data_IF_011331520079
#
_entry.id   IF_011331520079
#
_cell.length_a   1.000
_cell.length_b   1.000
_cell.length_c   1.000
_cell.angle_alpha   90.00
_cell.angle_beta   90.00
_cell.angle_gamma   90.00
#
_symmetry.space_group_name_H-M   'P 1'
#
loop_
_entity.id
_entity.type
_entity.pdbx_description
1 polymer ?
#
# COMPACT_ATOMS: atom_id res chain seq x y z
N UNK A 1 1.31 33.09 -54.72
CA UNK A 1 -0.26 33.19 -53.78
C UNK A 1 0.68 32.05 -52.73
N UNK A 2 0.10 33.08 -51.47
CA UNK A 2 0.31 32.62 -50.02
C UNK A 2 0.92 30.81 -49.60
N UNK A 3 2.46 31.45 -49.28
CA UNK A 3 2.97 30.41 -48.36
C UNK A 3 2.15 30.52 -47.16
N UNK A 4 1.28 29.45 -46.34
CA UNK A 4 0.97 29.25 -45.54
C UNK A 4 2.26 28.72 -44.60
N UNK A 5 2.52 29.86 -43.59
CA UNK A 5 3.40 29.65 -42.73
C UNK A 5 2.29 28.96 -41.11
N UNK A 6 2.54 27.51 -41.09
CA UNK A 6 2.45 26.89 -39.99
C UNK A 6 3.00 27.37 -38.82
N UNK A 7 1.97 28.32 -38.10
CA UNK A 7 2.74 28.34 -36.78
C UNK A 7 2.66 27.59 -35.60
N UNK A 8 3.98 27.28 -34.75
CA UNK A 8 3.49 26.26 -34.21
C UNK A 8 2.92 26.68 -32.49
N UNK A 9 2.05 25.67 -32.83
CA UNK A 9 1.18 25.67 -31.28
C UNK A 9 1.74 25.88 -30.17
N UNK A 10 1.18 26.86 -29.64
CA UNK A 10 2.25 27.34 -28.04
C UNK A 10 1.44 26.51 -26.99
N UNK A 11 2.46 25.83 -26.55
CA UNK A 11 1.85 24.37 -25.96
C UNK A 11 1.80 25.49 -24.39
N UNK A 12 0.56 25.64 -24.41
CA UNK A 12 -0.21 26.47 -23.01
C UNK A 12 0.09 25.18 -21.80
N UNK A 13 1.08 25.76 -21.09
CA UNK A 13 2.04 25.19 -20.17
C UNK A 13 1.36 26.06 -19.05
N UNK A 14 0.16 24.62 -18.87
CA UNK A 14 -0.38 24.68 -17.57
C UNK A 14 0.12 24.56 -16.21
N UNK A 15 0.78 25.60 -15.72
CA UNK A 15 1.50 26.00 -14.23
C UNK A 15 -0.28 25.20 -13.49
N UNK A 16 0.46 24.42 -13.20
CA UNK A 16 -0.37 23.74 -11.58
C UNK A 16 0.49 24.32 -10.78
N UNK A 17 -0.49 24.56 -9.51
CA UNK A 17 -0.20 25.70 -8.37
C UNK A 17 0.81 24.66 -7.50
N UNK A 18 0.04 22.99 -7.47
CA UNK A 18 1.13 22.07 -6.78
C UNK A 18 1.83 20.95 -7.07
N UNK A 19 2.78 21.16 -6.42
CA UNK A 19 3.85 20.03 -6.94
C UNK A 19 2.95 19.08 -6.74
N UNK A 20 3.87 17.42 -7.49
CA UNK A 20 3.31 16.52 -7.68
C UNK A 20 2.92 15.72 -6.35
N UNK A 21 4.01 15.74 -5.63
CA UNK A 21 3.91 14.90 -4.07
C UNK A 21 2.51 15.51 -3.51
N UNK A 22 2.17 16.96 -3.50
CA UNK A 22 1.35 17.71 -2.71
C UNK A 22 0.18 17.25 -3.08
N UNK A 23 -0.20 17.05 -4.83
CA UNK A 23 -1.08 16.61 -5.40
C UNK A 23 -1.57 15.20 -5.13
N UNK A 24 -0.41 14.38 -4.84
CA UNK A 24 -0.70 12.73 -4.85
C UNK A 24 -1.24 12.87 -3.32
N UNK A 25 -0.78 13.78 -2.58
CA UNK A 25 -1.40 13.66 -0.65
C UNK A 25 -2.64 14.40 -0.98
N UNK A 26 -3.11 15.14 -1.69
CA UNK A 26 -4.57 15.80 -2.04
C UNK A 26 -5.76 14.40 -2.29
N UNK A 27 -5.29 13.97 -3.27
CA UNK A 27 -5.91 12.86 -4.03
C UNK A 27 -5.87 11.69 -3.29
N UNK A 28 -4.88 11.32 -2.35
CA UNK A 28 -4.88 10.59 -1.51
C UNK A 28 -6.10 10.61 -0.70
N UNK A 29 -6.10 11.73 0.32
CA UNK A 29 -6.83 12.79 1.78
C UNK A 29 -7.81 12.28 1.14
N UNK A 30 -8.30 13.23 -0.17
CA UNK A 30 -9.76 13.53 -0.65
C UNK A 30 -10.48 11.67 -0.92
N UNK A 31 -9.91 10.74 -1.14
CA UNK A 31 -10.87 9.72 -1.77
C UNK A 31 -10.75 9.14 -0.01
N UNK A 32 -9.99 8.86 0.73
CA UNK A 32 -10.51 8.59 2.05
C UNK A 32 -11.08 9.42 3.17
N UNK A 33 -11.18 11.07 2.62
CA UNK A 33 -12.06 11.17 3.15
C UNK A 33 -13.90 11.46 2.61
N UNK A 34 -13.83 10.54 1.40
CA UNK A 34 -15.14 9.92 0.85
C UNK A 34 -15.51 8.95 1.22
N UNK A 35 -14.18 7.81 1.55
CA UNK A 35 -14.61 6.84 1.79
C UNK A 35 -14.96 6.27 3.36
N UNK A 36 -14.33 7.05 4.08
CA UNK A 36 -14.62 7.09 5.84
C UNK A 36 -16.17 7.86 5.64
N UNK A 37 -16.50 9.03 5.13
CA UNK A 37 -18.08 9.42 4.66
C UNK A 37 -18.92 8.27 4.70
N UNK A 38 -18.52 7.78 3.15
CA UNK A 38 -19.28 6.87 2.83
C UNK A 38 -19.51 5.59 3.70
N UNK A 39 -18.58 5.49 4.51
CA UNK A 39 -18.34 4.36 5.45
C UNK A 39 -19.47 4.67 6.64
N UNK A 40 -19.29 5.39 7.31
CA UNK A 40 -19.81 5.81 8.77
C UNK A 40 -20.94 5.94 8.31
N UNK A 41 -21.31 6.75 6.94
CA UNK A 41 -23.20 6.80 6.49
C UNK A 41 -23.72 5.37 6.41
N UNK A 42 -23.03 4.65 5.57
CA UNK A 42 -23.44 3.08 5.11
C UNK A 42 -23.59 2.01 6.45
N UNK A 43 -22.66 1.88 6.55
CA UNK A 43 -21.86 0.53 7.27
C UNK A 43 -23.34 0.60 8.74
N UNK A 44 -23.71 1.65 9.44
CA UNK A 44 -24.97 1.74 10.20
C UNK A 44 -26.49 1.22 9.85
N UNK A 45 -26.39 1.20 8.35
CA UNK A 45 -27.48 0.91 8.08
C UNK A 45 -27.41 -0.19 7.52
N UNK A 46 -26.28 -1.07 7.22
CA UNK A 46 -26.24 -2.73 6.97
C UNK A 46 -26.73 -3.34 8.06
N UNK A 47 -27.46 -4.61 7.90
CA UNK A 47 -27.51 -5.51 9.01
C UNK A 47 -26.24 -6.17 9.71
N UNK A 48 -25.71 -5.86 10.49
CA UNK A 48 -24.24 -6.24 11.45
C UNK A 48 -24.69 -7.59 12.03
N UNK A 49 -24.52 -8.65 11.86
CA UNK A 49 -24.26 -9.74 13.10
C UNK A 49 -23.10 -9.23 14.40
N UNK A 50 -23.46 -7.74 15.28
CA UNK A 50 -22.57 -7.29 15.95
C UNK A 50 -23.62 -5.76 16.55
N UNK A 51 -22.67 -5.32 17.62
CA UNK A 51 -22.08 -4.01 18.08
C UNK A 51 -23.31 -2.94 17.35
N UNK A 52 -23.94 -2.61 17.32
CA UNK A 52 -24.99 -1.20 16.46
C UNK A 52 -24.04 0.22 16.69
N UNK A 53 -22.93 0.30 15.69
CA UNK A 53 -22.14 1.84 15.41
C UNK A 53 -23.07 2.49 15.20
N UNK A 54 -23.01 3.68 16.15
CA UNK A 54 -23.56 4.65 15.92
C UNK A 54 -22.82 5.99 14.38
N UNK A 55 -23.49 6.84 13.96
CA UNK A 55 -22.90 7.46 12.88
C UNK A 55 -21.96 8.37 13.16
N UNK A 56 -20.51 8.45 12.63
CA UNK A 56 -19.81 8.87 13.16
C UNK A 56 -18.68 8.05 13.89
N UNK A 57 -18.84 7.16 14.57
CA UNK A 57 -18.24 6.13 15.00
C UNK A 57 -16.82 5.97 13.94
N UNK A 58 -15.70 6.30 14.15
CA UNK A 58 -14.56 5.49 13.63
C UNK A 58 -14.23 4.01 13.22
N UNK A 59 -14.78 3.33 14.34
CA UNK A 59 -14.73 1.93 14.47
C UNK A 59 -15.07 0.86 13.07
N UNK A 60 -15.63 2.17 12.40
CA UNK A 60 -16.60 1.56 10.80
C UNK A 60 -15.46 1.12 9.98
N UNK A 61 -14.27 1.93 10.25
CA UNK A 61 -12.35 1.06 9.68
C UNK A 61 -12.14 -0.43 9.89
N UNK A 62 -13.01 -0.68 11.27
CA UNK A 62 -12.73 -2.34 11.70
C UNK A 62 -13.68 -3.03 11.32
N UNK A 63 -13.22 -3.17 9.74
CA UNK A 63 -14.13 -4.34 9.64
C UNK A 63 -13.73 -5.34 9.03
N UNK A 64 -15.01 -6.87 8.84
CA UNK A 64 -14.00 -7.99 7.83
C UNK A 64 -13.04 -8.47 8.98
N UNK A 65 -12.11 -9.03 8.13
CA UNK A 65 -10.82 -9.54 9.05
C UNK A 65 -9.84 -8.68 9.41
N UNK A 66 -10.08 -7.46 9.73
CA UNK A 66 -9.59 -6.65 10.56
C UNK A 66 -9.35 -7.39 12.06
N UNK A 67 -10.32 -7.81 12.49
CA UNK A 67 -10.07 -8.77 13.87
C UNK A 67 -8.95 -9.53 13.92
N UNK A 68 -8.50 -10.13 13.03
CA UNK A 68 -7.29 -11.18 13.27
C UNK A 68 -6.43 -10.02 13.41
N UNK A 69 -5.91 -8.84 12.69
CA UNK A 69 -4.85 -7.82 12.50
C UNK A 69 -4.91 -7.25 14.31
N UNK A 70 -5.71 -7.20 14.65
CA UNK A 70 -5.91 -6.50 16.05
C UNK A 70 -6.12 -7.79 17.03
N UNK A 71 -6.59 -8.61 16.76
CA UNK A 71 -6.26 -10.10 17.93
C UNK A 71 -4.51 -10.42 17.78
N UNK A 72 -4.05 -10.30 16.77
CA UNK A 72 -2.39 -10.70 16.68
C UNK A 72 -1.88 -9.52 17.44
N UNK A 73 -1.70 -8.40 17.70
CA UNK A 73 -1.35 -7.25 17.82
C UNK A 73 -1.86 -7.19 19.51
N UNK A 74 -3.08 -7.27 20.12
CA UNK A 74 -3.12 -7.66 21.07
C UNK A 74 -2.63 -8.73 22.49
N UNK A 75 -3.07 -9.91 21.43
CA UNK A 75 -3.03 -11.15 22.31
C UNK A 75 -1.73 -11.79 21.52
N UNK A 76 -1.83 -11.66 20.38
CA UNK A 76 -0.36 -12.87 19.65
C UNK A 76 -1.12 -13.34 18.70
N UNK A 77 -0.47 -14.79 18.48
CA UNK A 77 -1.07 -16.19 17.18
C UNK A 77 -1.81 -16.88 17.97
N UNK A 78 -3.06 -17.16 17.62
CA UNK A 78 -3.44 -18.02 18.11
C UNK A 78 -3.95 -19.43 17.36
N UNK A 79 -4.16 -20.22 17.79
CA UNK A 79 -4.47 -21.58 16.88
C UNK A 79 -4.99 -22.78 17.46
N UNK A 80 -6.07 -23.50 17.06
CA UNK A 80 -6.59 -24.43 17.58
C UNK A 80 -6.97 -25.62 16.75
N UNK A 81 -7.05 -27.06 16.33
CA UNK A 81 -7.28 -27.56 15.56
C UNK A 81 -8.87 -28.03 15.32
N UNK A 82 -9.74 -26.63 15.23
CA UNK A 82 -11.45 -27.17 15.48
C UNK A 82 -12.18 -26.59 14.46
N UNK A 83 -11.57 -26.42 12.93
CA UNK A 83 -12.16 -26.22 11.75
C UNK A 83 -12.33 -24.47 11.67
N UNK A 84 -11.85 -23.49 13.06
CA UNK A 84 -12.55 -22.51 12.83
C UNK A 84 -11.17 -21.60 12.16
N UNK A 85 -11.34 -20.36 11.41
CA UNK A 85 -10.65 -19.49 11.10
C UNK A 85 -9.39 -18.84 11.74
N UNK A 86 -8.21 -18.83 12.09
CA UNK A 86 -7.37 -18.63 13.18
C UNK A 86 -6.83 -17.48 12.57
N UNK A 87 -6.01 -16.65 13.18
CA UNK A 87 -5.53 -15.42 12.92
C UNK A 87 -3.80 -16.31 12.15
N UNK A 88 -3.66 -17.20 12.26
CA UNK A 88 -2.09 -17.92 11.55
C UNK A 88 -1.82 -17.91 10.51
N UNK A 89 -3.09 -17.14 9.35
CA UNK A 89 -3.26 -16.88 7.77
C UNK A 89 -2.71 -15.40 7.91
N UNK A 90 -2.38 -14.82 8.91
CA UNK A 90 -2.59 -12.97 8.97
C UNK A 90 -0.91 -12.87 8.74
N UNK A 91 -0.22 -11.78 7.96
CA UNK A 91 1.09 -11.68 7.96
C UNK A 91 1.66 -10.40 9.19
N UNK A 92 2.60 -10.74 9.55
CA UNK A 92 2.81 -9.87 11.53
C UNK A 92 3.19 -8.00 11.24
N UNK A 93 3.34 -8.34 9.48
CA UNK A 93 4.12 -6.70 9.39
C UNK A 93 3.15 -5.95 9.62
N UNK A 94 1.99 -5.51 9.79
CA UNK A 94 0.71 -4.61 10.31
C UNK A 94 0.83 -4.80 12.07
N UNK A 95 0.32 -6.47 12.41
CA UNK A 95 0.40 -6.29 13.77
C UNK A 95 1.86 -5.71 14.54
N UNK A 96 2.82 -6.07 13.86
CA UNK A 96 4.21 -5.05 14.90
C UNK A 96 4.08 -3.55 14.43
N UNK A 97 3.31 -2.96 13.41
CA UNK A 97 3.55 -1.62 13.74
C UNK A 97 2.31 -0.85 14.58
N UNK A 98 1.11 -1.99 14.62
CA UNK A 98 -0.11 -1.94 15.73
C UNK A 98 0.92 -1.92 16.95
N UNK A 99 1.37 -2.71 16.99
CA UNK A 99 2.38 -2.49 18.47
C UNK A 99 3.42 -1.19 19.07
N UNK A 100 3.59 -0.83 18.30
CA UNK A 100 4.46 0.12 18.52
C UNK A 100 3.81 1.20 18.47
N UNK A 101 2.36 1.27 17.44
CA UNK A 101 1.72 2.19 17.61
C UNK A 101 0.52 2.52 19.56
N UNK A 102 0.36 1.04 19.68
CA UNK A 102 0.25 0.70 21.13
C UNK A 102 1.08 0.94 22.11
N UNK A 103 2.45 0.93 21.79
CA UNK A 103 3.24 1.28 22.85
C UNK A 103 3.45 3.24 23.07
N UNK A 104 3.29 3.47 22.09
CA UNK A 104 2.55 5.20 22.22
C UNK A 104 1.47 5.58 22.43
N UNK A 105 0.21 4.74 23.02
CA UNK A 105 -0.79 4.88 23.69
C UNK A 105 -1.95 4.73 22.76
N UNK A 106 -1.85 4.39 21.39
CA UNK A 106 -2.98 4.31 20.62
C UNK A 106 -3.62 3.32 20.78
N UNK A 107 -5.21 3.01 20.12
CA UNK A 107 -5.54 1.89 20.34
C UNK A 107 -5.17 0.98 19.07
N UNK A 108 -5.08 -0.33 19.06
CA UNK A 108 -4.79 -1.39 18.13
C UNK A 108 -5.02 -0.95 16.92
N UNK A 109 -6.30 -0.96 16.74
CA UNK A 109 -7.02 -0.60 15.34
C UNK A 109 -6.72 0.54 14.81
N UNK A 110 -6.87 1.93 15.73
CA UNK A 110 -6.48 3.21 15.02
C UNK A 110 -4.72 2.85 14.94
N UNK A 111 -4.40 2.51 15.34
CA UNK A 111 -2.79 2.25 15.16
C UNK A 111 -2.49 1.46 13.75
N UNK A 112 -3.67 0.25 13.58
CA UNK A 112 -3.28 -0.31 12.21
C UNK A 112 -3.87 0.28 11.16
N UNK A 113 -5.17 0.98 11.38
CA UNK A 113 -5.62 2.05 10.06
C UNK A 113 -4.82 3.21 10.16
N UNK A 114 -4.51 3.92 11.14
CA UNK A 114 -3.20 4.91 10.43
C UNK A 114 -2.00 4.36 9.91
N UNK A 115 -1.73 3.20 10.34
CA UNK A 115 -0.20 2.67 9.26
C UNK A 115 -0.67 1.80 8.15
N UNK A 116 -1.41 1.83 7.81
CA UNK A 116 -1.98 1.44 6.23
C UNK A 116 -1.76 2.61 5.60
N UNK A 117 -2.87 3.46 6.48
CA UNK A 117 -3.55 4.88 5.56
C UNK A 117 -1.64 5.80 5.44
N UNK A 118 -1.18 5.95 6.31
CA UNK A 118 0.45 6.40 6.02
C UNK A 118 1.22 5.82 4.59
N UNK A 119 0.84 5.15 4.56
CA UNK A 119 2.07 3.88 4.23
C UNK A 119 0.84 4.08 2.80
N UNK A 120 -0.76 4.05 2.65
CA UNK A 120 -0.40 4.38 1.46
C UNK A 120 -0.62 5.55 0.55
N UNK A 121 -0.48 7.09 1.74
CA UNK A 121 -0.39 7.99 1.04
C UNK A 121 1.43 7.83 0.81
N UNK A 122 2.25 7.21 0.99
CA UNK A 122 3.92 7.41 0.41
C UNK A 122 3.90 6.35 -0.61
N UNK A 123 2.70 5.31 -0.82
CA UNK A 123 2.96 4.74 -2.32
C UNK A 123 2.24 5.53 -3.20
N UNK A 124 1.51 6.26 -3.02
CA UNK A 124 1.37 7.60 -4.08
C UNK A 124 2.54 8.34 -4.60
N UNK A 125 3.04 8.69 -2.95
CA UNK A 125 4.39 10.06 -3.28
C UNK A 125 4.96 8.79 -4.34
N UNK A 126 5.94 7.75 -4.08
CA UNK A 126 6.43 7.12 -4.84
C UNK A 126 6.17 6.88 -6.00
N UNK A 127 4.93 6.50 -6.80
CA UNK A 127 4.42 6.00 -7.87
C UNK A 127 3.93 7.51 -8.53
N UNK A 128 3.93 8.63 -7.88
CA UNK A 128 3.86 9.99 -8.76
C UNK A 128 4.94 10.13 -9.18
N UNK A 129 6.11 10.11 -8.20
CA UNK A 129 7.73 10.91 -8.41
C UNK A 129 7.99 9.53 -9.63
N UNK A 130 7.88 8.06 -9.27
CA UNK A 130 8.16 6.76 -10.43
C UNK A 130 7.60 7.39 -11.97
N UNK A 131 6.33 7.64 -12.12
CA UNK A 131 5.64 7.61 -12.99
C UNK A 131 6.10 8.66 -13.77
N UNK A 132 6.16 9.95 -13.12
CA UNK A 132 6.89 11.21 -13.77
C UNK A 132 8.03 10.70 -14.47
N UNK A 133 8.84 10.12 -13.84
CA UNK A 133 10.37 10.29 -14.05
C UNK A 133 10.31 9.25 -15.77
N UNK A 134 9.49 8.11 -15.77
CA UNK A 134 9.38 7.61 -16.85
C UNK A 134 8.37 8.08 -18.08
N UNK A 135 6.66 8.68 -18.13
CA UNK A 135 6.25 9.10 -18.40
C UNK A 135 5.42 10.33 -18.81
N UNK A 136 6.29 10.93 -17.76
CA UNK A 136 5.97 12.52 -17.87
C UNK A 136 4.97 12.87 -16.74
N UNK A 137 4.92 14.04 -16.71
CA UNK A 137 3.84 15.13 -15.55
C UNK A 137 2.19 14.08 -15.45
N UNK A 138 2.10 14.28 -16.59
CA UNK A 138 0.52 13.75 -17.02
C UNK A 138 -0.09 12.02 -16.73
N UNK A 139 0.90 11.49 -16.72
CA UNK A 139 1.09 9.99 -16.61
C UNK A 139 1.04 10.01 -15.60
N UNK A 140 1.93 10.37 -14.29
CA UNK A 140 1.84 10.32 -12.94
C UNK A 140 0.49 10.92 -12.38
N UNK A 141 -0.13 12.14 -13.33
CA UNK A 141 -1.51 12.50 -12.37
C UNK A 141 -2.19 11.61 -12.53
N UNK A 142 -2.55 10.53 -13.64
CA UNK A 142 -3.54 9.54 -13.74
C UNK A 142 -3.22 8.58 -13.03
N UNK A 143 -2.25 7.90 -13.06
CA UNK A 143 -1.48 7.01 -11.95
C UNK A 143 -2.17 7.23 -10.50
N UNK A 144 -1.49 8.23 -10.30
CA UNK A 144 -2.50 8.94 -8.54
C UNK A 144 -3.90 8.75 -8.55
N UNK A 145 -4.34 9.61 -9.64
CA UNK A 145 -5.62 9.97 -9.86
C UNK A 145 -6.55 8.17 -9.49
N UNK A 146 -6.13 7.49 -10.94
CA UNK A 146 -6.39 5.77 -10.58
C UNK A 146 -6.64 5.09 -9.16
N UNK A 147 -4.98 4.91 -8.92
CA UNK A 147 -5.22 4.00 -7.76
C UNK A 147 -6.00 4.78 -6.36
N UNK A 148 -5.70 6.37 -6.28
CA UNK A 148 -6.63 6.76 -5.11
C UNK A 148 -7.72 6.34 -5.48
N UNK A 149 -8.80 6.55 -6.29
CA UNK A 149 -10.03 6.51 -6.66
C UNK A 149 -10.45 5.17 -7.09
N UNK A 150 -9.71 4.33 -6.90
CA UNK A 150 -10.15 2.87 -7.51
C UNK A 150 -11.06 2.49 -6.23
N UNK A 151 -12.63 1.54 -6.28
CA UNK A 151 -13.08 1.59 -5.55
C UNK A 151 -12.05 0.21 -4.50
N UNK A 152 -11.18 -0.18 -5.07
CA UNK A 152 -10.54 -1.22 -4.22
C UNK A 152 -9.49 -0.64 -3.23
N UNK A 153 -9.71 0.57 -3.54
CA UNK A 153 -8.62 1.44 -2.59
C UNK A 153 -9.26 1.67 -1.02
N UNK A 154 -10.59 1.36 -1.33
CA UNK A 154 -11.36 1.18 0.58
C UNK A 154 -10.37 0.53 1.27
N UNK A 155 -9.42 -0.97 0.78
CA UNK A 155 -8.72 -1.47 1.26
C UNK A 155 -7.73 -1.19 2.04
N UNK A 156 -7.51 -0.21 1.37
CA UNK A 156 -5.97 0.79 2.02
C UNK A 156 -6.38 2.02 3.02
N UNK A 157 -7.82 1.78 3.61
CA UNK A 157 -8.22 3.00 4.37
C UNK A 157 -8.21 2.04 5.75
N UNK A 158 -9.09 0.78 5.80
CA UNK A 158 -9.37 0.41 6.60
C UNK A 158 -8.42 -0.84 7.58
N UNK A 159 -8.21 -1.43 8.73
CA UNK A 159 -7.41 -1.77 9.53
C UNK A 159 -6.74 -2.79 9.16
N UNK A 160 -6.33 -3.13 7.28
CA UNK A 160 -5.28 -3.85 6.42
C UNK A 160 -4.32 -3.92 6.09
N UNK A 161 -3.57 -4.77 5.41
CA UNK A 161 -2.10 -4.69 5.00
C UNK A 161 -2.00 -3.84 3.41
N UNK A 162 -2.89 -3.42 2.32
CA UNK A 162 -2.47 -3.06 1.46
C UNK A 162 -1.85 -1.90 1.27
N UNK A 163 -2.12 -0.89 1.70
CA UNK A 163 -1.09 0.26 1.56
C UNK A 163 0.01 0.21 2.33
N UNK A 164 0.32 -0.97 3.37
CA UNK A 164 2.06 -0.82 3.43
C UNK A 164 1.99 -2.12 1.43
N UNK A 165 1.80 -2.86 1.51
CA UNK A 165 2.13 -3.78 0.50
C UNK A 165 2.12 -2.74 -0.65
N UNK A 166 1.55 -1.86 -1.01
CA UNK A 166 1.37 -1.33 -2.05
C UNK A 166 2.69 -0.39 -1.59
N UNK A 167 3.04 0.81 -0.44
CA UNK A 167 4.32 1.09 -0.26
C UNK A 167 5.29 0.08 -0.75
N UNK A 168 5.26 -0.91 0.07
CA UNK A 168 6.56 -1.27 -0.36
C UNK A 168 6.96 -2.44 -1.75
N UNK A 169 5.68 -2.91 -2.17
CA UNK A 169 5.86 -3.23 -3.50
C UNK A 169 6.31 -2.21 -4.54
N UNK A 170 6.09 -0.97 -4.85
CA UNK A 170 6.30 0.08 -5.31
C UNK A 170 7.62 0.99 -4.82
N UNK A 171 8.20 1.00 -3.90
CA UNK A 171 9.35 1.03 -3.59
C UNK A 171 10.37 0.18 -3.77
N UNK A 172 9.82 -0.97 -3.63
CA UNK A 172 10.78 -2.18 -4.16
C UNK A 172 11.29 -2.36 -5.86
N UNK A 173 10.33 -2.20 -6.60
CA UNK A 173 9.92 -1.92 -7.92
C UNK A 173 10.88 -0.67 -8.42
N UNK A 174 10.55 0.27 -7.71
CA UNK A 174 11.36 0.97 -7.94
C UNK A 174 13.08 1.05 -8.16
N UNK A 175 12.73 0.95 -7.00
CA UNK A 175 14.84 0.30 -6.55
C UNK A 175 15.07 -0.54 -6.79
N UNK A 176 14.68 -2.06 -7.65
CA UNK A 176 14.99 -2.52 -8.95
C UNK A 176 15.38 -1.96 -9.94
N UNK A 177 14.44 -1.02 -10.36
CA UNK A 177 14.61 -0.42 -11.93
C UNK A 177 15.77 0.25 -11.81
N UNK A 178 16.12 1.04 -10.89
CA UNK A 178 17.40 1.94 -10.43
C UNK A 178 18.45 1.43 -10.18
N UNK A 179 18.54 -0.07 -10.17
CA UNK A 179 19.65 -0.66 -9.82
C UNK A 179 19.66 -0.83 -8.26
N UNK A 180 19.45 -0.20 -7.35
CA UNK A 180 19.74 -0.22 -5.99
C UNK A 180 19.40 -1.26 -5.33
N UNK A 181 19.92 -2.47 -5.52
CA UNK A 181 19.78 -4.21 -5.25
C UNK A 181 19.20 -4.00 -3.83
N UNK A 182 20.03 -3.68 -2.65
CA UNK A 182 19.84 -3.27 -1.71
C UNK A 182 18.64 -2.88 -0.87
N UNK A 183 18.24 -2.22 -1.33
CA UNK A 183 16.63 -1.66 -1.86
C UNK A 183 15.76 -1.96 -1.64
N UNK A 184 15.93 -2.64 -3.03
CA UNK A 184 14.55 -3.26 -3.40
C UNK A 184 14.54 -4.33 -2.36
N UNK A 185 15.84 -5.55 -1.78
CA UNK A 185 15.88 -6.58 -1.55
C UNK A 185 14.99 -5.96 -0.06
N UNK A 186 15.42 -5.20 0.90
CA UNK A 186 14.85 -4.41 2.25
C UNK A 186 13.15 -4.38 1.93
N UNK A 187 12.83 -3.27 0.73
CA UNK A 187 11.42 -3.19 0.14
C UNK A 187 10.83 -4.38 0.18
N UNK A 188 11.31 -5.14 -0.79
CA UNK A 188 10.86 -6.60 -1.09
C UNK A 188 10.46 -7.26 0.24
N UNK A 189 11.71 -7.36 0.51
CA UNK A 189 11.49 -8.54 2.26
C UNK A 189 9.98 -7.74 2.95
N UNK A 190 10.14 -6.71 3.21
CA UNK A 190 8.75 -6.01 3.94
C UNK A 190 7.62 -6.14 3.46
N UNK A 191 7.66 -6.10 1.88
CA UNK A 191 6.28 -6.32 0.47
C UNK A 191 5.77 -7.85 0.65
N UNK A 192 6.69 -9.18 0.67
CA UNK A 192 6.76 -10.44 1.52
C UNK A 192 6.08 -10.32 2.42
N UNK A 193 6.71 -9.92 3.89
CA UNK A 193 6.60 -9.51 5.35
C UNK A 193 5.20 -9.27 5.82
N UNK A 194 4.26 -8.56 4.79
CA UNK A 194 2.56 -7.84 5.07
C UNK A 194 2.13 -8.90 3.98
N UNK A 195 2.20 -10.17 3.03
CA UNK A 195 1.41 -10.50 2.11
C UNK A 195 2.09 -11.78 1.77
N UNK A 196 1.22 -13.06 1.26
CA UNK A 196 1.92 -13.90 0.17
C UNK A 196 2.28 -13.59 -1.36
N UNK A 197 1.09 -12.73 -1.39
CA UNK A 197 1.57 -11.90 -3.31
C UNK A 197 2.59 -10.97 -3.07
N UNK A 198 3.62 -10.79 -2.06
CA UNK A 198 4.81 -10.53 -2.04
C UNK A 198 5.84 -10.92 -2.51
N UNK A 199 5.78 -12.18 -2.73
CA UNK A 199 6.43 -13.12 -3.28
C UNK A 199 6.98 -13.02 -4.84
N UNK A 200 5.44 -12.34 -5.56
CA UNK A 200 5.80 -12.30 -6.75
C UNK A 200 6.96 -11.14 -7.39
N UNK A 201 7.88 -10.47 -6.12
CA UNK A 201 8.56 -9.80 -6.65
C UNK A 201 9.67 -10.49 -6.74
N UNK A 202 10.18 -11.67 -6.44
CA UNK A 202 10.77 -12.82 -6.88
C UNK A 202 11.34 -13.14 -8.25
N UNK A 203 10.59 -13.78 -8.88
CA UNK A 203 9.90 -13.93 -10.25
C UNK A 203 10.35 -13.12 -10.62
N UNK A 204 9.71 -11.66 -10.38
CA UNK A 204 9.86 -11.14 -11.64
C UNK A 204 10.97 -10.48 -11.45
N UNK A 205 12.03 -10.02 -10.41
CA UNK A 205 13.22 -9.63 -10.36
C UNK A 205 14.37 -10.56 -10.79
N UNK A 206 14.10 -12.05 -10.87
CA UNK A 206 14.62 -13.22 -11.80
C UNK A 206 14.68 -12.84 -12.83
N UNK A 207 13.42 -12.41 -13.80
CA UNK A 207 13.10 -12.64 -15.27
C UNK A 207 13.92 -11.29 -15.65
N UNK A 208 13.50 -10.34 -14.68
CA UNK A 208 13.88 -8.94 -15.20
C UNK A 208 15.71 -8.96 -15.49
N UNK A 209 16.23 -9.36 -14.33
CA UNK A 209 17.93 -9.67 -14.09
C UNK A 209 18.36 -10.42 -15.28
N UNK A 210 17.54 -11.59 -15.71
CA UNK A 210 18.05 -12.45 -16.85
C UNK A 210 18.30 -11.85 -17.81
N UNK A 211 16.48 -11.16 -18.07
CA UNK A 211 16.63 -10.69 -19.76
C UNK A 211 17.59 -9.59 -20.10
N UNK A 212 17.99 -8.38 -18.83
CA UNK A 212 19.08 -7.62 -18.97
C UNK A 212 20.31 -7.84 -19.15
N UNK A 213 20.57 -9.26 -18.29
CA UNK A 213 21.90 -9.76 -18.02
C UNK A 213 22.52 -8.92 -16.27
N UNK A 214 21.99 -8.85 -15.67
CA UNK A 214 22.23 -7.94 -14.81
C UNK A 214 23.04 -8.56 -13.90
N UNK A 215 23.93 -7.76 -12.66
CA UNK A 215 24.97 -8.43 -12.09
C UNK A 215 24.35 -9.53 -10.65
N UNK A 216 25.49 -10.25 -10.38
CA UNK A 216 24.89 -11.11 -9.42
C UNK A 216 23.99 -10.58 -8.33
N UNK A 217 24.00 -9.53 -7.66
CA UNK A 217 23.67 -8.91 -6.88
C UNK A 217 22.17 -8.49 -7.41
N UNK A 218 21.85 -8.49 -8.17
CA UNK A 218 20.49 -8.15 -8.96
C UNK A 218 19.35 -9.82 -8.29
N UNK A 219 20.18 -10.62 -8.43
CA UNK A 219 19.55 -11.98 -8.30
C UNK A 219 19.51 -12.51 -6.75
N UNK A 220 20.50 -11.89 -6.17
CA UNK A 220 20.65 -11.68 -4.46
C UNK A 220 19.51 -11.28 -4.18
N UNK A 221 19.41 -9.77 -4.69
CA UNK A 221 18.09 -8.88 -4.49
C UNK A 221 16.47 -9.63 -4.42
N UNK A 222 16.64 -10.50 -5.65
CA UNK A 222 15.42 -11.03 -6.06
C UNK A 222 15.45 -12.41 -4.92
N UNK A 223 16.09 -12.93 -4.39
CA UNK A 223 15.90 -14.46 -3.66
C UNK A 223 15.70 -13.61 -2.15
N UNK A 224 16.53 -12.19 -2.19
CA UNK A 224 16.46 -12.18 -0.32
C UNK A 224 14.71 -11.29 -0.47
N UNK A 225 13.49 -10.60 -1.58
CA UNK A 225 12.75 -10.90 -1.37
C UNK A 225 11.78 -10.92 -0.55
N UNK A 226 11.99 -12.55 -1.00
CA UNK A 226 11.17 -13.48 0.22
C UNK A 226 11.71 -13.35 1.37
N UNK A 227 12.25 -13.24 1.83
CA UNK A 227 12.73 -12.93 3.38
C UNK A 227 11.64 -12.64 4.40
N UNK A 228 10.97 -11.60 3.88
CA UNK A 228 9.55 -11.62 4.86
C UNK A 228 8.76 -12.63 5.28
N UNK A 229 8.59 -13.91 4.16
CA UNK A 229 7.68 -14.69 4.11
C UNK A 229 8.57 -15.73 5.04
N UNK A 230 10.17 -15.71 4.88
CA UNK A 230 10.50 -16.69 6.39
C UNK A 230 10.67 -15.93 7.39
N UNK A 231 10.92 -14.52 7.71
CA UNK A 231 10.05 -13.85 8.65
C UNK A 231 9.15 -14.16 9.29
N UNK A 232 8.40 -14.45 8.59
CA UNK A 232 6.42 -14.95 8.98
C UNK A 232 6.74 -16.48 10.08
N UNK A 233 7.53 -17.57 9.24
CA UNK A 233 7.76 -18.60 10.29
C UNK A 233 8.73 -18.30 11.43
N UNK A 234 8.90 -17.32 11.79
CA UNK A 234 9.36 -17.06 13.38
C UNK A 234 8.18 -17.01 14.16
N UNK A 235 6.77 -16.81 13.92
CA UNK A 235 5.42 -16.41 14.51
C UNK A 235 4.52 -17.61 14.74
N UNK A 236 4.81 -18.41 13.51
CA UNK A 236 3.90 -19.90 13.73
C UNK A 236 4.91 -20.80 12.91
#
# INVERSE_FOLDING_TARGET
MREETLQPATATSQRFWLPLWGFALLMGLLSRLVIFVSMTLFVPLLPASGERLSVGDWRVLVGWDSVHYVGIATSGYEYAPDGIGHNVAFFPMLPLLMKVGMALGLPAALAGALANNVAFLGALVILASWMRDRYGVAAARWSVAALAWCPFSLFGTVVYTEGLFLLFSTAALRSFEQRRHLQAAIWGSLASATRLPGLTLVPTFLLIAWRERRSWSAYGAAIASAGGVLFFSLFC
#
